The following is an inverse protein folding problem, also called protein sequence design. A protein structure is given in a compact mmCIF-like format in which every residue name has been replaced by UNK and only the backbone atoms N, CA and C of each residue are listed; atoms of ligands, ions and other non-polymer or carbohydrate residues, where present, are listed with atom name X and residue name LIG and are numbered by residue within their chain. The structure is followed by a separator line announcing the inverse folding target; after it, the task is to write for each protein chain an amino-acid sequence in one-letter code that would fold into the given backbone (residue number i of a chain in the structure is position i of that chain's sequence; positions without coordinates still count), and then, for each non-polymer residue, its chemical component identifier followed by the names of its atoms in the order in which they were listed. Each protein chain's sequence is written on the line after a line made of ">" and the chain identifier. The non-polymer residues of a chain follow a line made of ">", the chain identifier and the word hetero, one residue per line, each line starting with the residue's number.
data_IF_018289669350
#
_entry.id   IF_018289669350
#
_cell.length_a   1.000
_cell.length_b   1.000
_cell.length_c   1.000
_cell.angle_alpha   90.00
_cell.angle_beta   90.00
_cell.angle_gamma   90.00
#
_symmetry.space_group_name_H-M   'P 1'
#
loop_
_entity.id
_entity.type
_entity.pdbx_description
1 polymer ?
#
# COMPACT_ATOMS: atom_id res chain seq x y z
N UNK A 1 -6.77 10.87 8.47
CA UNK A 1 -6.60 9.65 9.45
C UNK A 1 -6.47 9.79 10.99
N UNK A 2 -6.63 11.25 11.38
CA UNK A 2 -6.50 11.00 12.89
C UNK A 2 -7.81 10.62 13.90
N UNK A 3 -8.66 10.93 13.82
CA UNK A 3 -10.28 10.34 14.55
C UNK A 3 -10.08 8.63 15.03
N UNK A 4 -9.85 8.23 13.65
CA UNK A 4 -9.97 6.81 14.20
C UNK A 4 -8.71 6.19 14.91
N UNK A 5 -7.50 7.31 14.88
CA UNK A 5 -6.55 6.48 16.58
C UNK A 5 -6.60 7.02 17.25
N UNK A 6 -6.98 8.28 17.52
CA UNK A 6 -7.73 9.14 18.63
C UNK A 6 -8.79 8.36 19.62
N UNK A 7 -10.06 7.67 18.80
CA UNK A 7 -10.64 6.77 19.53
C UNK A 7 -10.15 5.45 20.00
N UNK A 8 -9.37 5.02 19.41
CA UNK A 8 -8.90 3.26 19.24
C UNK A 8 -7.67 4.30 21.12
N UNK A 9 -6.71 5.19 20.42
CA UNK A 9 -6.71 5.54 21.81
C UNK A 9 -7.26 5.85 23.49
N UNK A 10 -8.08 6.47 22.95
CA UNK A 10 -9.43 6.39 24.35
C UNK A 10 -9.45 5.13 24.46
N UNK A 11 -10.18 4.35 24.30
CA UNK A 11 -10.79 3.01 24.38
C UNK A 11 -9.69 2.28 24.67
N UNK A 12 -8.16 2.05 23.82
CA UNK A 12 -7.30 1.55 24.86
C UNK A 12 -6.76 2.11 26.62
N UNK A 13 -7.42 3.41 26.74
CA UNK A 13 -7.19 3.83 28.05
C UNK A 13 -7.82 3.55 29.00
N UNK A 14 -9.13 3.45 28.50
CA UNK A 14 -10.13 2.73 29.22
C UNK A 14 -10.17 1.75 29.42
N UNK A 15 -9.82 0.60 28.76
CA UNK A 15 -9.11 -0.96 28.74
C UNK A 15 -8.09 -0.87 30.24
N UNK A 16 -7.67 0.49 30.32
CA UNK A 16 -6.28 0.25 31.64
C UNK A 16 -7.30 0.75 32.61
N UNK A 17 -8.34 1.22 33.05
CA UNK A 17 -9.57 1.56 34.49
C UNK A 17 -9.89 0.25 34.44
N UNK A 18 -10.22 0.31 36.12
CA UNK A 18 -10.65 -0.24 36.89
C UNK A 18 -11.85 -0.45 36.24
N UNK A 19 -12.70 -0.09 35.29
CA UNK A 19 -14.03 -0.13 35.11
C UNK A 19 -13.92 -1.56 33.82
N UNK A 20 -12.90 -1.20 33.23
CA UNK A 20 -12.19 -2.03 31.86
C UNK A 20 -13.11 -1.13 30.65
N UNK A 21 -13.39 -2.59 29.74
CA UNK A 21 -14.21 -2.20 28.17
C UNK A 21 -15.12 -2.76 28.70
N UNK A 22 -16.71 -2.63 28.00
CA UNK A 22 -17.98 -2.90 27.89
C UNK A 22 -18.00 -4.18 26.97
N UNK A 23 -18.78 -5.12 26.08
CA UNK A 23 -18.45 -5.97 25.34
C UNK A 23 -18.63 -5.46 24.27
N UNK A 24 -19.31 -4.02 23.79
CA UNK A 24 -19.38 -3.53 22.89
C UNK A 24 -18.37 -2.40 22.48
N UNK A 25 -17.99 -1.78 23.13
CA UNK A 25 -16.44 -0.97 23.03
C UNK A 25 -15.90 -2.17 22.97
N UNK A 26 -15.38 -3.44 23.28
CA UNK A 26 -14.29 -4.43 22.74
C UNK A 26 -14.88 -4.38 21.23
N UNK A 27 -15.74 -5.28 21.02
CA UNK A 27 -16.22 -5.07 19.34
C UNK A 27 -15.95 -3.75 18.58
N UNK A 28 -15.71 -2.17 19.26
CA UNK A 28 -15.37 -1.20 18.61
C UNK A 28 -13.92 -1.06 18.29
N UNK A 29 -13.41 -1.33 19.71
CA UNK A 29 -12.00 -1.43 19.23
C UNK A 29 -11.72 -2.48 18.61
N UNK A 30 -11.78 -3.20 18.29
CA UNK A 30 -10.90 -4.56 16.94
C UNK A 30 -11.39 -4.11 15.81
N UNK A 31 -13.15 -3.87 15.92
CA UNK A 31 -13.44 -3.08 14.07
C UNK A 31 -12.27 -1.85 13.78
N UNK A 32 -12.39 -0.69 14.46
CA UNK A 32 -11.54 0.31 14.15
C UNK A 32 -10.05 -0.08 13.99
N UNK A 33 -9.43 -1.18 14.87
CA UNK A 33 -7.85 -1.99 14.64
C UNK A 33 -8.28 -2.25 13.30
N UNK A 34 -8.64 -3.51 12.95
CA UNK A 34 -9.13 -3.62 11.73
C UNK A 34 -8.54 -3.24 10.80
N UNK A 35 -9.74 -2.01 10.59
CA UNK A 35 -9.49 -0.65 9.58
C UNK A 35 -8.44 -0.30 9.61
N UNK A 36 -7.99 0.26 10.96
CA UNK A 36 -6.25 0.91 10.79
C UNK A 36 -5.36 -0.04 10.47
N UNK A 37 -5.07 -0.93 10.23
CA UNK A 37 -4.07 -2.16 10.00
C UNK A 37 -4.32 -2.06 8.38
N UNK A 38 -5.69 -1.95 8.02
CA UNK A 38 -5.89 -2.55 7.01
C UNK A 38 -5.48 -0.97 5.76
N UNK A 39 -5.84 -0.28 6.40
CA UNK A 39 -5.05 1.20 5.59
C UNK A 39 -3.67 1.46 5.72
N UNK A 40 -2.93 1.30 6.74
CA UNK A 40 -1.62 1.21 7.57
C UNK A 40 -0.91 0.55 6.40
N UNK A 41 -1.61 -0.93 6.27
CA UNK A 41 -0.78 -1.94 5.37
C UNK A 41 -0.81 -1.41 3.36
N UNK A 42 -2.07 -0.98 3.17
CA UNK A 42 -2.32 -0.51 2.21
C UNK A 42 -1.12 0.96 1.91
N UNK A 43 -0.61 1.52 2.47
CA UNK A 43 0.19 2.89 2.64
C UNK A 43 1.68 2.56 2.53
N UNK A 44 1.92 1.26 3.50
CA UNK A 44 3.11 0.78 3.54
C UNK A 44 3.85 -0.29 2.54
N UNK A 45 2.69 -0.84 1.62
CA UNK A 45 2.97 -1.13 0.35
C UNK A 45 3.14 -0.38 -0.81
N UNK A 46 2.43 0.96 -0.75
CA UNK A 46 3.03 1.76 -1.78
C UNK A 46 4.58 2.31 -1.38
N UNK A 47 4.93 2.22 -0.35
CA UNK A 47 6.12 2.92 0.18
C UNK A 47 7.32 1.86 -0.33
N UNK A 48 6.53 0.43 -0.26
CA UNK A 48 7.75 -0.61 -0.37
C UNK A 48 7.67 -0.81 -2.01
N UNK A 49 6.62 -0.60 -2.67
CA UNK A 49 6.80 -0.80 -4.12
C UNK A 49 7.54 0.58 -5.23
N UNK A 50 7.32 1.48 -4.08
CA UNK A 50 8.85 2.29 -4.64
C UNK A 50 9.95 2.82 -3.93
N UNK A 51 10.27 1.93 -3.29
CA UNK A 51 12.07 1.70 -2.36
C UNK A 51 12.32 0.73 -2.75
N UNK A 52 13.92 0.73 -2.89
CA UNK A 52 14.86 -0.14 -3.15
C UNK A 52 15.75 -0.19 -1.78
N UNK A 53 16.12 -1.62 -1.31
CA UNK A 53 16.77 -1.82 -0.17
C UNK A 53 18.36 -2.31 -0.19
N UNK A 54 19.02 -1.54 0.03
CA UNK A 54 20.66 -1.54 0.35
C UNK A 54 20.98 -1.96 1.22
N UNK A 55 22.39 -3.45 1.02
CA UNK A 55 22.41 -3.47 2.83
C UNK A 55 23.96 -2.27 2.82
N UNK A 56 24.70 -2.40 4.07
CA UNK A 56 25.36 -1.39 4.26
C UNK A 56 26.88 -1.41 3.09
N UNK A 57 26.77 -2.75 2.98
CA UNK A 57 27.86 -3.12 1.60
C UNK A 57 27.04 -2.07 0.09
N UNK A 58 26.41 -1.79 0.07
CA UNK A 58 25.74 -1.32 -1.15
C UNK A 58 24.78 -1.98 -2.62
N UNK A 59 24.84 -3.28 -1.93
CA UNK A 59 24.21 -4.44 -2.33
C UNK A 59 22.97 -4.09 -2.17
N UNK A 60 22.06 -4.06 -3.90
CA UNK A 60 20.35 -4.35 -4.03
C UNK A 60 19.97 -6.02 -3.62
N UNK A 61 19.92 -5.59 -1.91
CA UNK A 61 18.87 -6.65 -1.37
C UNK A 61 17.52 -6.60 -1.44
N UNK A 62 17.00 -6.36 -2.21
CA UNK A 62 15.31 -5.77 -2.04
C UNK A 62 15.36 -7.63 -2.36
N UNK A 63 14.06 -7.63 -1.65
CA UNK A 63 13.31 -9.39 -1.49
C UNK A 63 13.09 -9.75 -3.42
N UNK A 64 13.11 -10.98 -3.91
CA UNK A 64 12.60 -10.83 -5.32
C UNK A 64 11.17 -10.96 -5.54
N UNK A 65 10.69 -11.48 -4.47
CA UNK A 65 8.83 -11.38 -4.20
C UNK A 65 8.79 -9.86 -4.76
N UNK A 66 9.57 -8.68 -4.18
CA UNK A 66 8.76 -7.47 -4.22
C UNK A 66 9.33 -7.00 -5.64
N UNK A 67 10.87 -7.21 -6.15
CA UNK A 67 10.68 -6.76 -7.35
C UNK A 67 9.86 -7.35 -8.67
N UNK A 68 9.38 -8.85 -8.06
CA UNK A 68 8.32 -8.75 -9.34
C UNK A 68 7.46 -8.53 -9.04
N UNK A 69 6.80 -7.81 -7.87
CA UNK A 69 5.85 -7.14 -7.83
C UNK A 69 5.61 -5.58 -8.46
N UNK A 70 6.64 -5.05 -7.67
CA UNK A 70 6.94 -3.95 -8.78
C UNK A 70 7.31 -4.21 -10.37
N UNK A 71 7.18 -5.00 -10.88
CA UNK A 71 7.59 -5.19 -12.63
C UNK A 71 5.78 -5.04 -12.95
N UNK A 72 5.15 -6.29 -12.34
CA UNK A 72 3.86 -6.81 -12.52
C UNK A 72 3.31 -5.43 -12.61
N UNK A 73 3.03 -4.58 -11.56
CA UNK A 73 2.88 -2.88 -11.89
C UNK A 73 2.96 -2.21 -12.77
N UNK A 74 4.25 -2.25 -13.17
CA UNK A 74 4.73 -1.38 -14.04
C UNK A 74 3.85 -1.92 -15.71
N UNK A 75 4.39 -3.23 -15.80
CA UNK A 75 3.49 -3.73 -17.28
C UNK A 75 2.23 -3.62 -16.83
N UNK A 76 1.36 -3.49 -15.81
CA UNK A 76 -0.42 -3.16 -16.00
C UNK A 76 -0.46 -1.24 -16.37
N UNK A 77 0.44 -0.75 -15.73
CA UNK A 77 0.18 0.60 -15.44
C UNK A 77 0.65 0.96 -17.30
N UNK A 78 1.42 0.20 -17.92
CA UNK A 78 1.67 0.53 -19.17
C UNK A 78 0.70 -0.07 -20.20
N UNK A 79 0.30 -1.23 -19.70
CA UNK A 79 -0.76 -2.02 -20.56
C UNK A 79 -2.00 -1.17 -20.87
N UNK A 80 -2.64 -0.39 -19.59
CA UNK A 80 -3.51 0.84 -19.30
C UNK A 80 -3.40 2.20 -20.38
N UNK A 81 -1.98 2.70 -19.91
CA UNK A 81 -1.65 3.58 -21.23
C UNK A 81 -1.57 3.32 -23.21
N UNK A 82 -1.33 2.22 -23.09
CA UNK A 82 -1.89 1.72 -24.47
C UNK A 82 -2.97 1.58 -25.00
N UNK A 83 -3.69 1.14 -24.37
CA UNK A 83 -5.16 0.58 -24.45
C UNK A 83 -5.76 2.41 -24.73
N UNK A 84 -5.27 3.14 -23.51
CA UNK A 84 -6.12 5.26 -23.28
C UNK A 84 -5.30 5.33 -24.66
N UNK A 85 -4.36 5.26 -25.33
CA UNK A 85 -4.00 5.79 -26.56
C UNK A 85 -4.02 5.79 -27.63
N UNK A 86 -4.75 4.72 -28.27
CA UNK A 86 -5.32 4.26 -29.29
C UNK A 86 -3.77 4.28 -30.39
N UNK A 87 -3.01 3.90 -30.06
CA UNK A 87 -1.76 4.58 -30.61
C UNK A 87 -1.73 3.96 -31.83
N UNK A 88 -1.80 4.47 -33.16
CA UNK A 88 -1.61 3.79 -34.51
C UNK A 88 0.24 3.74 -34.40
N UNK A 89 0.59 2.11 -34.17
CA UNK A 89 2.47 2.34 -34.95
C UNK A 89 2.64 2.82 -36.54
N UNK A 90 2.62 3.94 -36.62
CA UNK A 90 3.59 4.19 -37.72
C UNK A 90 4.58 2.95 -38.12
N UNK A 91 3.93 2.36 -38.84
CA UNK A 91 4.97 1.02 -39.33
C UNK A 91 6.20 1.67 -39.79
N UNK A 92 7.53 1.38 -39.51
CA UNK A 92 9.05 1.73 -40.74
C UNK A 92 8.64 1.96 -41.90
N UNK A 93 7.95 1.85 -42.64
CA UNK A 93 7.38 2.17 -44.16
C UNK A 93 6.57 3.71 -44.20
N UNK A 94 6.18 4.60 -43.33
CA UNK A 94 6.02 5.53 -43.53
C UNK A 94 7.50 7.03 -43.17
N UNK A 95 8.31 6.38 -42.83
CA UNK A 95 9.42 7.11 -42.81
C UNK A 95 9.59 7.53 -44.30
N UNK A 96 9.52 7.35 -45.51
CA UNK A 96 9.26 7.35 -46.93
C UNK A 96 7.93 8.37 -47.31
N UNK A 97 8.51 9.93 -47.09
CA UNK A 97 7.91 11.08 -47.97
C UNK A 97 8.66 11.88 -47.45
#
# INVERSE_FOLDING_TARGET
>A
MDKTLARINELARKAKTAEGLTTEEKTEQKELREKYIKNFRSSLNEVLLNSTVYDPEGTDVTPEKLKQAQRDMHLKNAQELLKEKNIVFLDADDKKM
#
